data_IF_340137731561
#
_entry.id   IF_340137731561
#
_cell.length_a   1.000
_cell.length_b   1.000
_cell.length_c   1.000
_cell.angle_alpha   90.00
_cell.angle_beta   90.00
_cell.angle_gamma   90.00
#
_symmetry.space_group_name_H-M   'P 1'
#
loop_
_entity.id
_entity.type
_entity.pdbx_description
1 polymer ?
#
# COMPACT_ATOMS: atom_id res chain seq x y z
N UNK A 1 4.90 46.29 -22.16
CA UNK A 1 4.93 45.20 -21.17
C UNK A 1 5.35 44.27 -21.91
N UNK A 2 6.60 43.77 -21.97
CA UNK A 2 7.06 42.37 -22.27
C UNK A 2 6.35 41.50 -21.83
N UNK A 3 5.53 40.54 -22.98
CA UNK A 3 4.45 39.62 -21.90
C UNK A 3 5.62 38.41 -21.89
N UNK A 4 6.23 38.51 -20.14
CA UNK A 4 7.17 37.39 -20.06
C UNK A 4 6.17 36.10 -19.66
N UNK A 5 6.29 35.22 -20.43
CA UNK A 5 5.62 33.79 -20.13
C UNK A 5 7.00 33.26 -19.27
N UNK A 6 6.69 32.96 -17.74
CA UNK A 6 7.36 32.18 -16.91
C UNK A 6 7.92 30.84 -17.47
N UNK A 7 8.80 30.16 -17.01
CA UNK A 7 9.53 28.73 -17.95
C UNK A 7 9.78 28.82 -19.15
N UNK A 8 10.36 27.77 -20.04
CA UNK A 8 9.96 27.38 -21.77
C UNK A 8 8.87 27.82 -22.68
N UNK A 9 8.59 29.07 -22.69
CA UNK A 9 7.24 28.75 -23.93
C UNK A 9 7.17 28.42 -24.41
N UNK A 10 6.19 27.56 -24.41
CA UNK A 10 5.62 26.23 -25.63
C UNK A 10 5.16 27.11 -26.90
N UNK A 11 3.87 28.35 -27.00
CA UNK A 11 3.32 29.12 -28.07
C UNK A 11 3.74 30.66 -27.55
N UNK A 12 2.95 31.33 -28.23
CA UNK A 12 3.23 32.63 -28.31
C UNK A 12 1.63 32.83 -27.98
N UNK A 13 1.44 33.95 -27.26
CA UNK A 13 -0.11 34.65 -26.87
C UNK A 13 -0.64 34.76 -28.60
N UNK A 14 0.04 34.90 -29.89
CA UNK A 14 -0.86 34.90 -30.68
C UNK A 14 -1.08 33.55 -31.04
N UNK A 15 -1.61 31.95 -30.64
CA UNK A 15 -1.26 31.15 -31.06
C UNK A 15 -0.49 30.59 -31.61
N UNK A 16 0.74 31.03 -32.23
CA UNK A 16 1.45 30.18 -33.04
C UNK A 16 2.70 29.46 -31.84
N UNK A 17 2.85 28.18 -32.35
CA UNK A 17 4.49 27.53 -31.61
C UNK A 17 5.73 28.46 -31.64
N UNK A 18 5.79 28.46 -30.47
CA UNK A 18 7.79 28.76 -30.28
C UNK A 18 8.50 28.11 -30.64
N UNK A 19 9.48 28.38 -31.51
CA UNK A 19 10.93 28.02 -31.62
C UNK A 19 12.32 28.51 -31.22
N UNK A 20 13.02 27.22 -30.86
CA UNK A 20 14.28 27.44 -30.40
C UNK A 20 15.48 28.03 -31.69
N UNK A 21 15.81 29.48 -31.31
CA UNK A 21 16.75 29.74 -32.60
C UNK A 21 18.43 30.12 -32.10
N UNK A 22 19.21 29.97 -32.23
CA UNK A 22 20.79 30.42 -32.27
C UNK A 22 20.77 31.99 -32.72
N UNK A 23 21.01 32.78 -31.80
CA UNK A 23 21.51 34.37 -31.69
C UNK A 23 23.24 34.25 -33.01
N UNK A 24 22.84 35.21 -34.25
CA UNK A 24 24.04 35.51 -35.23
C UNK A 24 24.08 37.16 -34.53
N UNK A 25 23.97 37.83 -33.58
CA UNK A 25 24.19 38.91 -33.12
C UNK A 25 25.42 39.23 -32.76
N UNK A 26 26.14 40.64 -32.84
CA UNK A 26 27.30 40.54 -32.66
C UNK A 26 27.53 40.13 -30.87
N UNK A 27 26.58 41.18 -30.45
CA UNK A 27 26.59 41.30 -28.69
C UNK A 27 26.32 39.77 -27.87
N UNK A 28 25.49 39.00 -28.61
CA UNK A 28 25.20 37.63 -28.31
C UNK A 28 25.52 36.43 -29.14
N UNK A 29 26.69 36.15 -29.44
CA UNK A 29 26.87 35.30 -30.92
C UNK A 29 26.96 33.71 -30.35
N UNK A 30 25.58 32.86 -31.06
CA UNK A 30 25.69 31.72 -30.46
C UNK A 30 24.77 31.06 -28.94
N UNK A 31 24.20 32.71 -28.63
CA UNK A 31 22.98 32.11 -27.48
C UNK A 31 21.94 31.87 -28.23
N UNK A 32 21.28 30.78 -26.92
CA UNK A 32 19.74 30.39 -27.42
C UNK A 32 18.78 31.54 -26.84
N UNK A 33 17.75 31.47 -28.13
CA UNK A 33 16.94 32.08 -27.44
C UNK A 33 14.87 31.40 -28.26
N UNK A 34 13.87 31.54 -27.46
CA UNK A 34 12.99 31.08 -27.46
C UNK A 34 12.14 32.72 -29.01
N UNK A 35 11.70 32.01 -29.66
CA UNK A 35 11.03 33.44 -30.50
C UNK A 35 9.72 32.97 -30.98
N UNK A 36 8.77 33.53 -31.04
CA UNK A 36 7.69 33.16 -32.20
C UNK A 36 8.28 33.74 -33.88
N UNK A 37 7.35 33.12 -34.58
CA UNK A 37 7.87 33.08 -36.19
C UNK A 37 7.57 34.52 -36.52
N UNK A 38 6.08 35.26 -35.85
CA UNK A 38 5.67 36.07 -36.50
C UNK A 38 6.30 37.35 -35.90
N UNK A 39 7.43 37.35 -34.95
CA UNK A 39 7.89 38.19 -34.19
C UNK A 39 9.09 39.09 -34.73
N UNK A 40 8.94 40.51 -34.69
CA UNK A 40 9.76 41.44 -34.86
C UNK A 40 10.49 42.31 -34.20
N UNK A 41 11.44 43.11 -34.24
CA UNK A 41 12.04 44.08 -33.24
C UNK A 41 10.74 45.18 -33.28
N UNK A 42 9.95 45.23 -33.93
CA UNK A 42 9.28 46.35 -33.87
C UNK A 42 7.79 45.94 -33.46
N UNK A 43 7.92 44.67 -33.05
CA UNK A 43 6.36 44.28 -32.48
C UNK A 43 6.70 43.25 -31.22
N UNK A 44 6.64 44.29 -30.14
CA UNK A 44 6.84 43.26 -28.79
C UNK A 44 6.17 42.56 -28.51
N UNK A 45 4.68 42.71 -28.85
CA UNK A 45 3.85 41.74 -28.88
C UNK A 45 3.74 40.37 -28.59
N UNK A 46 5.11 39.92 -29.80
CA UNK A 46 5.39 37.97 -29.95
C UNK A 46 6.74 37.93 -28.46
N UNK A 47 6.29 36.47 -28.40
CA UNK A 47 6.94 36.13 -27.40
C UNK A 47 8.44 36.30 -28.28
N UNK A 48 9.71 36.86 -27.16
CA UNK A 48 11.16 36.46 -27.31
C UNK A 48 11.73 36.12 -25.79
N UNK A 49 12.32 35.18 -26.01
CA UNK A 49 12.85 34.78 -24.50
C UNK A 49 14.34 34.21 -24.84
N UNK A 50 15.43 34.21 -24.05
CA UNK A 50 16.34 33.55 -23.61
C UNK A 50 16.04 32.35 -23.21
N UNK A 51 17.22 31.49 -23.81
CA UNK A 51 17.12 30.00 -22.89
C UNK A 51 17.37 29.70 -21.64
N UNK A 52 18.75 30.23 -21.32
CA UNK A 52 19.27 30.79 -20.25
C UNK A 52 18.43 30.98 -19.05
N UNK A 53 18.00 32.09 -19.06
CA UNK A 53 16.92 32.85 -18.24
C UNK A 53 15.44 31.72 -17.80
N UNK A 54 14.91 30.93 -19.24
CA UNK A 54 13.84 30.12 -19.25
C UNK A 54 14.00 29.23 -18.11
N UNK A 55 15.20 28.63 -18.53
CA UNK A 55 15.99 27.20 -18.17
C UNK A 55 15.96 27.40 -16.44
N UNK A 56 16.51 29.26 -16.05
CA UNK A 56 16.94 29.10 -14.37
C UNK A 56 15.26 29.48 -13.82
N UNK A 57 14.26 29.36 -14.38
CA UNK A 57 12.83 30.02 -13.69
C UNK A 57 12.09 28.34 -13.62
N UNK A 58 12.67 27.82 -14.63
CA UNK A 58 11.73 26.00 -14.68
C UNK A 58 12.87 25.54 -13.46
N UNK A 59 14.20 25.64 -13.31
CA UNK A 59 14.89 24.96 -12.08
C UNK A 59 14.23 25.66 -10.46
N UNK A 60 14.05 26.97 -10.86
CA UNK A 60 13.48 26.95 -9.37
C UNK A 60 11.89 27.26 -9.30
N UNK A 61 11.28 27.27 -9.99
CA UNK A 61 9.59 26.21 -9.93
C UNK A 61 9.93 25.27 -9.39
N UNK A 62 10.98 24.32 -9.70
CA UNK A 62 11.51 22.50 -9.77
C UNK A 62 11.66 22.58 -8.13
N UNK A 63 12.71 23.33 -7.89
CA UNK A 63 12.44 23.16 -6.20
C UNK A 63 11.98 23.04 -5.74
N UNK A 64 11.18 23.62 -5.11
CA UNK A 64 9.92 23.71 -3.50
C UNK A 64 9.22 21.87 -4.63
N UNK A 65 9.14 21.58 -5.78
CA UNK A 65 8.08 20.44 -5.78
C UNK A 65 9.05 19.29 -5.19
N UNK A 66 10.30 19.36 -5.32
CA UNK A 66 11.63 18.55 -4.70
C UNK A 66 11.33 18.65 -3.12
N UNK A 67 11.41 19.60 -2.93
CA UNK A 67 11.36 19.51 -1.30
C UNK A 67 9.93 18.83 -0.93
N UNK A 68 9.01 18.85 -1.60
CA UNK A 68 8.14 18.94 -1.26
C UNK A 68 7.60 16.99 -1.47
N UNK A 69 8.19 16.40 -2.29
CA UNK A 69 8.37 14.96 -2.76
C UNK A 69 9.35 14.57 -1.80
N UNK A 70 10.45 15.23 -1.43
CA UNK A 70 11.37 14.60 -0.57
C UNK A 70 10.58 14.65 1.24
N UNK A 71 9.72 15.81 1.60
CA UNK A 71 8.77 15.92 2.54
C UNK A 71 7.57 14.50 2.75
N UNK A 72 7.44 14.69 1.70
CA UNK A 72 6.09 13.36 1.13
C UNK A 72 7.20 12.08 1.51
N UNK A 73 8.06 11.31 0.84
CA UNK A 73 8.89 10.43 1.19
C UNK A 73 9.48 9.97 2.50
N UNK A 74 9.73 11.32 3.05
CA UNK A 74 10.12 10.59 4.57
C UNK A 74 8.72 10.36 5.73
N UNK A 75 7.92 10.88 5.12
CA UNK A 75 6.65 10.60 5.89
C UNK A 75 5.87 9.66 5.87
N UNK A 76 6.12 9.10 4.62
CA UNK A 76 5.40 7.57 3.79
C UNK A 76 6.71 6.65 4.60
N UNK A 77 7.24 6.93 4.71
CA UNK A 77 8.95 5.95 5.41
C UNK A 77 8.24 5.75 6.67
N UNK A 78 7.58 6.64 7.73
CA UNK A 78 7.43 6.51 8.70
C UNK A 78 6.46 5.77 9.21
N UNK A 79 5.29 5.96 8.11
CA UNK A 79 4.03 5.76 8.10
C UNK A 79 3.85 3.72 7.91
N UNK A 80 5.13 3.65 6.83
CA UNK A 80 5.66 2.55 6.19
C UNK A 80 6.22 1.66 7.66
N UNK A 81 7.08 2.54 8.37
CA UNK A 81 7.92 1.29 9.26
C UNK A 81 6.86 1.38 10.65
N UNK A 82 5.56 2.25 10.64
CA UNK A 82 4.19 1.71 11.75
C UNK A 82 3.26 0.91 11.48
N UNK A 83 3.21 0.90 10.14
CA UNK A 83 2.23 -0.08 9.61
C UNK A 83 3.33 -1.80 9.54
N UNK A 84 4.30 -1.58 9.12
CA UNK A 84 5.12 -2.49 9.36
C UNK A 84 5.49 -3.21 11.31
N UNK A 85 5.49 -1.98 12.48
CA UNK A 85 5.41 -2.64 13.46
C UNK A 85 4.11 -2.79 14.21
N UNK A 86 3.04 -2.50 13.28
CA UNK A 86 1.84 -3.25 13.55
C UNK A 86 1.41 -4.60 12.97
N UNK A 87 1.68 -4.74 11.52
CA UNK A 87 1.44 -6.68 11.19
C UNK A 87 2.53 -7.19 12.00
N UNK A 88 3.50 -7.30 12.69
CA UNK A 88 4.45 -8.12 13.43
C UNK A 88 3.56 -8.06 14.87
N UNK A 89 3.10 -6.80 15.08
CA UNK A 89 2.36 -7.23 16.62
C UNK A 89 1.22 -8.32 16.19
N UNK A 90 0.46 -7.71 14.92
CA UNK A 90 -1.09 -9.05 14.76
C UNK A 90 -0.50 -10.26 14.45
N UNK A 91 0.66 -10.29 13.57
CA UNK A 91 0.95 -11.59 13.60
C UNK A 91 1.39 -12.64 14.68
N UNK A 92 2.19 -11.86 15.68
CA UNK A 92 1.93 -12.76 16.71
C UNK A 92 0.96 -12.82 17.22
N UNK A 93 0.12 -12.17 17.53
CA UNK A 93 -1.12 -12.13 18.77
C UNK A 93 -1.98 -13.70 17.71
N UNK A 94 -2.02 -13.24 16.57
CA UNK A 94 -2.72 -14.11 15.39
C UNK A 94 -2.03 -15.64 15.79
N UNK A 95 -0.50 -15.73 15.97
CA UNK A 95 0.00 -17.36 16.00
C UNK A 95 -0.37 -17.34 17.44
N UNK A 96 -0.18 -16.68 18.75
CA UNK A 96 -0.99 -17.26 20.19
C UNK A 96 -1.85 -18.09 19.97
N UNK A 97 -2.94 -16.74 19.21
CA UNK A 97 -4.44 -17.33 19.10
C UNK A 97 -4.17 -19.22 18.61
N UNK A 98 -3.39 -19.02 17.42
CA UNK A 98 -3.30 -20.28 16.55
C UNK A 98 -3.24 -21.74 17.69
N UNK A 99 -1.96 -20.87 18.40
CA UNK A 99 -1.53 -22.22 19.05
C UNK A 99 -3.00 -22.67 20.82
N UNK A 100 -3.87 -21.99 21.18
CA UNK A 100 -5.02 -21.66 21.59
C UNK A 100 -6.05 -22.92 21.23
N UNK A 101 -6.14 -22.50 20.21
CA UNK A 101 -7.01 -23.35 19.23
C UNK A 101 -6.83 -24.29 18.85
N UNK A 102 -5.66 -25.07 18.65
CA UNK A 102 -5.37 -26.13 18.28
C UNK A 102 -5.27 -27.20 19.89
N UNK A 103 -4.94 -26.31 21.09
CA UNK A 103 -4.91 -26.83 21.97
C UNK A 103 -6.60 -27.20 22.97
N UNK A 104 -7.59 -26.85 22.12
CA UNK A 104 -8.76 -26.55 22.53
C UNK A 104 -9.31 -27.63 21.75
N UNK A 105 -8.80 -28.05 20.79
CA UNK A 105 -9.35 -29.19 19.58
C UNK A 105 -8.82 -29.98 20.44
N UNK A 106 -7.53 -30.83 20.79
CA UNK A 106 -6.78 -31.81 21.48
C UNK A 106 -7.96 -31.92 22.61
N UNK A 107 -7.89 -30.77 23.61
CA UNK A 107 -8.91 -31.26 24.70
C UNK A 107 -10.35 -31.73 24.44
N UNK A 108 -11.03 -31.11 23.10
CA UNK A 108 -11.89 -31.21 22.87
C UNK A 108 -12.27 -32.89 22.39
N UNK A 109 -10.97 -33.37 21.43
CA UNK A 109 -10.58 -34.84 21.38
C UNK A 109 -10.55 -35.83 22.33
N UNK A 110 -9.94 -35.24 23.45
CA UNK A 110 -10.17 -36.25 24.22
C UNK A 110 -11.47 -36.30 25.43
N UNK A 111 -11.95 -35.35 25.23
CA UNK A 111 -12.92 -35.31 26.23
C UNK A 111 -14.25 -36.05 24.84
N UNK A 112 -14.23 -36.36 23.82
CA UNK A 112 -15.31 -37.31 23.18
C UNK A 112 -14.22 -38.71 23.01
N UNK A 113 -12.83 -39.14 23.53
CA UNK A 113 -12.65 -40.43 23.81
C UNK A 113 -13.30 -41.09 24.77
N UNK A 114 -13.10 -40.02 26.28
CA UNK A 114 -13.62 -40.22 27.53
C UNK A 114 -15.03 -40.56 27.07
N UNK A 115 -15.78 -39.97 26.72
CA UNK A 115 -17.15 -40.00 26.56
C UNK A 115 -17.36 -41.23 25.79
N UNK A 116 -16.77 -41.84 24.54
CA UNK A 116 -16.91 -43.11 24.20
C UNK A 116 -16.26 -44.06 25.25
N UNK A 117 -15.81 -43.92 25.84
CA UNK A 117 -15.27 -45.13 27.03
C UNK A 117 -16.20 -45.06 28.38
N UNK A 118 -16.77 -43.60 28.78
CA UNK A 118 -17.82 -44.13 29.78
C UNK A 118 -19.19 -44.98 28.79
N UNK A 119 -19.05 -44.46 27.88
CA UNK A 119 -20.41 -45.26 26.65
C UNK A 119 -20.74 -46.79 26.87
N UNK A 120 -19.41 -47.55 26.50
CA UNK A 120 -19.10 -48.29 26.42
C UNK A 120 -19.22 -49.37 28.03
N UNK A 121 -18.13 -48.73 29.01
CA UNK A 121 -18.29 -49.00 30.39
C UNK A 121 -20.32 -49.29 30.87
N UNK A 122 -20.99 -48.02 30.38
CA UNK A 122 -22.26 -48.05 31.27
C UNK A 122 -23.16 -49.67 30.01
N UNK A 123 -22.39 -49.34 28.69
CA UNK A 123 -23.47 -50.54 28.07
C UNK A 123 -22.86 -51.73 28.53
N UNK A 124 -21.80 -52.30 29.16
CA UNK A 124 -21.19 -53.53 30.32
C UNK A 124 -21.72 -53.40 31.57
N UNK A 125 -22.00 -52.45 32.42
CA UNK A 125 -23.09 -52.54 32.98
C UNK A 125 -24.38 -53.22 32.67
N UNK A 126 -24.97 -52.39 31.99
CA UNK A 126 -26.42 -53.00 31.43
C UNK A 126 -26.56 -53.85 31.12
N UNK A 127 -25.09 -54.92 30.94
CA UNK A 127 -25.48 -56.44 30.45
C UNK A 127 -25.17 -56.97 31.19
N UNK A 128 -24.47 -56.75 32.52
CA UNK A 128 -23.89 -57.17 33.83
C UNK A 128 -25.48 -57.18 34.32
N UNK A 129 -26.67 -56.44 34.77
CA UNK A 129 -27.44 -56.07 35.52
C UNK A 129 -28.62 -57.01 35.00
N UNK A 130 -28.50 -57.08 33.29
CA UNK A 130 -29.67 -58.16 32.67
C UNK A 130 -28.91 -59.86 32.76
N UNK A 131 -27.72 -59.53 32.98
CA UNK A 131 -27.60 -61.29 33.53
C UNK A 131 -27.79 -61.56 35.14
N UNK A 132 -27.44 -60.77 35.75
CA UNK A 132 -28.07 -60.78 37.34
C UNK A 132 -29.57 -61.31 37.57
N UNK A 133 -30.49 -60.55 36.87
CA UNK A 133 -31.60 -60.44 36.90
C UNK A 133 -32.14 -62.18 35.93
N UNK A 134 -31.48 -62.35 35.00
CA UNK A 134 -31.70 -63.45 34.77
C UNK A 134 -31.28 -64.85 35.35
N UNK A 135 -30.03 -64.68 36.15
CA UNK A 135 -29.71 -66.23 37.30
C UNK A 135 -30.56 -65.89 38.43
N UNK A 136 -31.16 -64.55 39.14
CA UNK A 136 -32.19 -64.87 40.05
C UNK A 136 -33.02 -65.23 39.54
N UNK A 137 -34.04 -65.22 38.51
CA UNK A 137 -35.26 -65.64 37.76
C UNK A 137 -34.93 -67.19 37.75
N UNK A 138 -33.74 -67.41 37.12
CA UNK A 138 -33.81 -68.97 37.40
C UNK A 138 -33.26 -69.99 38.53
N UNK A 139 -32.87 -69.40 39.85
CA UNK A 139 -32.69 -69.61 41.20
C UNK A 139 -33.71 -69.68 41.36
N UNK A 140 -34.98 -68.75 41.63
CA UNK A 140 -36.45 -68.43 41.74
C UNK A 140 -37.50 -69.97 41.07
N UNK A 141 -36.76 -70.57 40.05
CA UNK A 141 -37.76 -71.42 39.67
C UNK A 141 -37.11 -73.17 39.82
N UNK A 142 -35.74 -73.25 39.62
CA UNK A 142 -35.10 -74.48 40.35
C UNK A 142 -34.72 -74.69 41.26
N UNK A 143 -34.68 -73.84 42.45
CA UNK A 143 -34.58 -74.23 43.90
C UNK A 143 -35.94 -73.72 44.74
#
# INVERSE_FOLDING_TARGET
MVNTIRGIPAHCNCGARVSRNTSRTKNNPGRLFHSCPFGNEQNRSHVFKWTDESMVEEIEDLKPKILDLESAIAENGKRLRNSTSLIQSITLESRTSSTLVHRLEARLSAFDQDIQGLKMELKGFRNMVVCLIVLFLCYKVFL
#
